data_IF_920539609831
#
_entry.id   IF_920539609831
#
_cell.length_a   1.000
_cell.length_b   1.000
_cell.length_c   1.000
_cell.angle_alpha   90.00
_cell.angle_beta   90.00
_cell.angle_gamma   90.00
#
_symmetry.space_group_name_H-M   'P 1'
#
loop_
_entity.id
_entity.type
_entity.pdbx_description
1 polymer ?
#
# COMPACT_ATOMS: atom_id res chain seq x y z
N UNK A 1 -13.77 23.22 2.65
CA UNK A 1 -15.19 22.80 3.04
C UNK A 1 -14.99 21.53 3.93
N UNK A 2 -15.80 21.62 5.36
CA UNK A 2 -15.85 20.86 6.20
C UNK A 2 -17.01 19.87 6.13
N UNK A 3 -17.32 18.21 6.17
CA UNK A 3 -18.41 17.87 5.45
C UNK A 3 -18.80 17.11 6.41
N UNK A 4 -18.06 17.44 8.05
CA UNK A 4 -18.74 16.84 9.22
C UNK A 4 -18.05 15.09 9.59
N UNK A 5 -18.57 14.66 10.28
CA UNK A 5 -18.45 13.21 10.85
C UNK A 5 -18.65 12.16 10.15
N UNK A 6 -18.22 11.34 9.71
CA UNK A 6 -18.13 10.22 8.98
C UNK A 6 -19.06 8.94 9.98
N UNK A 7 -20.43 9.54 10.43
CA UNK A 7 -20.96 8.41 11.63
C UNK A 7 -22.49 7.79 10.47
N UNK A 8 -22.70 8.74 9.35
CA UNK A 8 -23.66 7.36 8.88
C UNK A 8 -23.73 6.32 8.23
N UNK A 9 -24.27 5.46 8.63
CA UNK A 9 -24.06 3.99 7.97
C UNK A 9 -24.54 3.40 7.09
N UNK A 10 -24.38 2.87 6.05
CA UNK A 10 -25.24 2.10 4.53
C UNK A 10 -26.24 1.09 4.95
N UNK A 11 -27.38 1.31 5.24
CA UNK A 11 -28.20 -0.03 5.48
C UNK A 11 -27.96 -1.45 4.61
N UNK A 12 -26.99 -1.31 3.61
CA UNK A 12 -26.89 -2.28 3.02
C UNK A 12 -25.74 -3.39 3.34
N UNK A 13 -24.68 -2.17 3.16
CA UNK A 13 -23.49 -2.44 3.37
C UNK A 13 -22.53 -2.32 4.62
N UNK A 14 -23.17 -1.49 5.67
CA UNK A 14 -22.96 -1.31 6.74
C UNK A 14 -21.40 -0.23 6.85
N UNK A 15 -21.10 0.75 5.75
CA UNK A 15 -20.09 1.31 5.11
C UNK A 15 -20.59 2.79 5.78
N UNK A 16 -19.66 3.38 6.74
CA UNK A 16 -19.80 4.68 7.01
C UNK A 16 -19.51 5.45 6.26
N UNK A 17 -20.34 6.41 6.15
CA UNK A 17 -20.66 7.93 4.92
C UNK A 17 -20.91 9.29 5.87
N UNK A 18 -20.69 10.50 5.34
CA UNK A 18 -20.70 11.85 5.18
C UNK A 18 -22.55 11.92 4.90
N UNK A 19 -23.30 12.18 5.43
CA UNK A 19 -24.67 13.25 4.96
C UNK A 19 -24.60 13.42 3.87
N UNK A 20 -23.48 14.28 3.25
CA UNK A 20 -23.28 15.03 1.97
C UNK A 20 -23.20 14.43 0.79
N UNK A 21 -22.89 13.19 1.43
CA UNK A 21 -22.95 12.06 -0.18
C UNK A 21 -24.06 11.02 -0.33
N UNK A 22 -25.21 11.79 0.43
CA UNK A 22 -26.58 11.01 0.59
C UNK A 22 -27.05 11.17 -1.04
N UNK A 23 -28.12 10.29 -1.84
CA UNK A 23 -28.50 10.78 -2.86
C UNK A 23 -29.65 11.72 -2.72
N UNK A 24 -29.89 12.41 -3.45
CA UNK A 24 -31.39 13.55 -3.53
C UNK A 24 -32.46 13.11 -2.90
N UNK A 25 -33.18 11.60 -3.42
CA UNK A 25 -33.89 10.90 -2.97
C UNK A 25 -33.66 10.47 -1.18
N UNK A 26 -32.53 10.26 -0.56
CA UNK A 26 -32.50 10.02 0.59
C UNK A 26 -32.98 10.75 1.62
N UNK A 27 -33.93 9.98 2.92
CA UNK A 27 -33.93 10.69 4.28
C UNK A 27 -33.43 10.18 5.02
N UNK A 28 -33.61 11.11 6.13
CA UNK A 28 -33.23 10.74 7.73
C UNK A 28 -33.31 9.15 7.80
N UNK A 29 -34.52 8.51 7.43
CA UNK A 29 -35.20 7.58 8.17
C UNK A 29 -34.76 6.44 7.12
N UNK A 30 -34.44 6.21 6.21
CA UNK A 30 -33.99 5.53 4.91
C UNK A 30 -32.60 6.18 3.91
N UNK A 31 -31.13 6.40 4.50
CA UNK A 31 -30.34 6.81 3.98
C UNK A 31 -29.81 6.04 3.24
N UNK A 32 -29.71 6.52 1.51
CA UNK A 32 -29.35 5.75 0.51
C UNK A 32 -28.01 6.12 0.15
N UNK A 33 -27.49 5.12 -0.31
CA UNK A 33 -25.82 5.23 -1.14
C UNK A 33 -25.34 4.85 -2.29
N UNK A 34 -25.20 5.19 -2.98
CA UNK A 34 -24.54 5.03 -4.29
C UNK A 34 -23.06 4.12 -4.88
N UNK A 35 -22.17 5.22 -3.60
CA UNK A 35 -20.95 5.18 -3.83
C UNK A 35 -20.27 3.88 -3.21
N UNK A 36 -21.16 3.21 -2.60
CA UNK A 36 -20.41 2.09 -1.43
C UNK A 36 -20.59 0.46 -2.09
N UNK A 37 -22.40 0.20 -2.25
CA UNK A 37 -22.86 -0.70 -2.74
C UNK A 37 -23.58 -0.72 -3.95
N UNK A 38 -23.80 0.38 -4.78
CA UNK A 38 -24.43 0.82 -5.33
C UNK A 38 -26.19 0.63 -5.03
N UNK A 39 -26.41 0.52 -4.26
CA UNK A 39 -28.14 0.90 -3.31
C UNK A 39 -27.99 -0.35 -3.05
N UNK A 40 -27.54 -1.38 -2.37
CA UNK A 40 -27.12 -2.85 -2.35
C UNK A 40 -27.35 -3.76 -3.57
N UNK A 41 -27.22 -3.01 -4.69
CA UNK A 41 -27.01 -3.91 -5.59
C UNK A 41 -25.45 -4.74 -5.93
N UNK A 42 -24.75 -4.48 -5.35
CA UNK A 42 -23.27 -5.22 -4.88
C UNK A 42 -23.39 -5.43 -3.81
N UNK A 43 -23.17 -7.10 -3.36
CA UNK A 43 -22.62 -7.34 -1.95
C UNK A 43 -21.27 -7.58 -1.86
N UNK A 44 -20.25 -6.74 -0.86
CA UNK A 44 -19.38 -6.05 -0.95
C UNK A 44 -18.90 -7.49 0.41
N UNK A 45 -18.37 -8.10 0.09
CA UNK A 45 -17.39 -10.00 1.07
C UNK A 45 -16.60 -8.58 2.20
N UNK A 46 -16.92 -8.91 3.69
CA UNK A 46 -16.03 -8.65 4.11
C UNK A 46 -14.80 -9.26 4.55
N UNK A 47 -13.45 -8.14 4.67
CA UNK A 47 -12.16 -9.13 4.69
C UNK A 47 -12.17 -9.23 5.70
N UNK A 48 -11.59 -11.00 5.22
CA UNK A 48 -10.89 -11.75 6.31
C UNK A 48 -10.25 -11.22 7.67
N UNK A 49 -10.11 -11.84 8.31
CA UNK A 49 -9.17 -11.33 10.00
C UNK A 49 -7.81 -11.15 9.26
N UNK A 50 -7.05 -10.16 9.68
CA UNK A 50 -5.83 -10.13 9.22
C UNK A 50 -5.31 -11.55 9.76
N UNK A 51 -4.21 -12.04 9.22
CA UNK A 51 -3.00 -13.35 9.96
C UNK A 51 -2.82 -12.68 11.66
N UNK A 52 -2.46 -13.55 12.39
CA UNK A 52 -2.10 -13.13 14.09
C UNK A 52 -0.81 -12.43 13.68
N UNK A 53 -0.15 -12.88 13.15
CA UNK A 53 1.38 -12.20 13.14
C UNK A 53 1.37 -10.83 12.33
N UNK A 54 0.63 -10.63 11.30
CA UNK A 54 0.77 -9.50 11.23
C UNK A 54 -0.20 -8.37 11.88
N UNK A 55 -1.21 -8.90 12.14
CA UNK A 55 -2.00 -8.11 13.69
C UNK A 55 -0.96 -7.85 14.63
N UNK A 56 -0.18 -8.70 15.21
CA UNK A 56 0.65 -8.16 16.14
C UNK A 56 1.86 -7.40 15.72
N UNK A 57 2.38 -7.50 14.84
CA UNK A 57 2.90 -6.37 14.01
C UNK A 57 2.66 -5.01 14.26
N UNK A 58 1.47 -5.12 13.68
CA UNK A 58 0.69 -3.82 13.44
C UNK A 58 0.21 -3.53 14.75
N UNK A 59 -0.23 -4.05 15.74
CA UNK A 59 -0.93 -3.45 17.28
C UNK A 59 -0.29 -3.82 18.67
N UNK A 60 0.73 -5.17 18.50
CA UNK A 60 1.50 -5.21 19.12
C UNK A 60 2.15 -4.03 19.77
N UNK A 61 3.13 -3.96 20.99
CA UNK A 61 3.44 -2.80 21.99
C UNK A 61 4.96 -3.36 22.63
N UNK A 62 5.41 -4.48 22.05
CA UNK A 62 6.88 -4.94 22.10
C UNK A 62 7.75 -4.19 21.31
N UNK A 63 9.08 -4.31 20.88
CA UNK A 63 10.27 -3.91 20.10
C UNK A 63 9.83 -3.97 18.72
N UNK A 64 9.46 -5.30 18.55
CA UNK A 64 9.13 -5.64 17.76
C UNK A 64 8.48 -5.20 16.60
N UNK A 65 7.34 -4.98 17.11
CA UNK A 65 5.67 -3.54 16.43
C UNK A 65 6.18 -3.02 15.82
N UNK A 66 7.14 -1.85 17.21
CA UNK A 66 7.46 -0.76 17.14
C UNK A 66 8.68 -0.48 15.74
N UNK A 67 9.30 -1.11 16.07
CA UNK A 67 10.24 -1.24 14.78
C UNK A 67 10.08 -1.58 13.84
N UNK A 68 9.07 -2.95 13.18
CA UNK A 68 8.34 -2.61 12.04
C UNK A 68 7.33 -1.93 11.63
N UNK A 69 6.68 -1.03 12.70
CA UNK A 69 5.94 0.19 12.06
C UNK A 69 6.06 1.68 12.01
N UNK A 70 7.78 1.75 12.36
CA UNK A 70 8.52 2.49 11.92
C UNK A 70 9.26 2.69 10.80
N UNK A 71 9.28 0.98 10.48
CA UNK A 71 10.17 0.51 9.11
C UNK A 71 9.35 -0.12 8.09
N UNK A 72 7.89 0.12 8.18
CA UNK A 72 6.89 -0.10 7.12
C UNK A 72 7.28 0.24 6.28
N UNK A 73 7.27 1.12 5.65
CA UNK A 73 7.70 1.42 4.14
C UNK A 73 8.95 0.48 3.75
N UNK A 74 9.69 0.79 4.77
CA UNK A 74 11.41 -0.20 3.70
C UNK A 74 10.76 -1.56 4.04
N UNK A 75 10.36 -2.17 4.44
CA UNK A 75 9.69 -3.83 4.47
C UNK A 75 8.48 -3.78 3.19
N UNK A 76 7.83 -2.81 3.27
CA UNK A 76 6.77 -2.96 1.82
C UNK A 76 7.78 -2.80 0.57
N UNK A 77 8.33 -1.58 0.79
CA UNK A 77 9.84 -1.61 -0.68
C UNK A 77 10.20 -2.86 -0.87
N UNK A 78 11.00 -3.55 -0.06
CA UNK A 78 11.75 -4.73 0.06
C UNK A 78 10.71 -6.07 -0.09
N UNK A 79 9.50 -5.81 0.08
CA UNK A 79 8.46 -7.20 -0.43
C UNK A 79 7.67 -6.67 -1.45
N UNK A 80 7.85 -5.34 -2.12
CA UNK A 80 7.35 -5.22 -3.12
C UNK A 80 8.22 -5.82 -3.97
N UNK A 81 7.12 -6.57 -5.31
CA UNK A 81 7.44 -7.16 -6.42
C UNK A 81 8.24 -6.66 -7.56
N UNK A 82 8.03 -4.96 -6.68
CA UNK A 82 7.88 -4.33 -8.20
C UNK A 82 9.34 -3.26 -8.27
N UNK A 83 10.09 -3.26 -9.29
CA UNK A 83 11.26 -2.67 -9.31
C UNK A 83 10.64 -1.50 -10.49
N UNK A 84 10.84 -0.33 -10.10
CA UNK A 84 10.72 0.93 -10.77
C UNK A 84 11.82 1.36 -11.85
N UNK A 85 11.75 0.84 -12.51
CA UNK A 85 13.21 1.50 -13.91
C UNK A 85 12.72 3.02 -14.03
N UNK A 86 13.92 3.49 -13.59
CA UNK A 86 13.95 5.09 -13.80
C UNK A 86 14.97 5.76 -13.57
N UNK A 87 15.54 6.94 -14.21
CA UNK A 87 16.66 7.73 -13.94
C UNK A 87 16.30 8.49 -12.77
N UNK A 88 16.76 8.08 -11.40
CA UNK A 88 16.65 9.27 -10.40
C UNK A 88 17.11 10.51 -10.36
N UNK A 89 16.66 12.07 -10.49
CA UNK A 89 16.82 12.73 -10.55
C UNK A 89 17.67 13.23 -8.90
N UNK A 90 18.91 13.38 -9.07
CA UNK A 90 19.26 13.49 -7.33
C UNK A 90 19.99 15.51 -7.22
N UNK A 91 19.46 15.84 -8.27
CA UNK A 91 20.10 17.05 -8.37
C UNK A 91 19.31 18.21 -7.39
N UNK A 92 17.92 17.65 -6.83
CA UNK A 92 16.57 18.40 -6.27
C UNK A 92 17.03 18.16 -4.73
N UNK A 93 17.83 17.30 -4.33
CA UNK A 93 18.42 17.25 -2.98
C UNK A 93 18.98 17.68 -1.92
N UNK A 94 19.94 18.83 -2.75
CA UNK A 94 20.96 19.51 -1.88
C UNK A 94 20.69 20.69 -1.23
N UNK A 95 19.63 20.77 -0.67
CA UNK A 95 19.17 21.64 0.09
C UNK A 95 18.63 21.19 1.69
N UNK A 96 18.02 21.97 2.78
CA UNK A 96 17.61 21.71 3.97
C UNK A 96 15.75 20.94 4.03
N UNK A 97 15.83 21.19 2.44
CA UNK A 97 14.26 20.91 2.42
C UNK A 97 13.80 19.36 2.34
N UNK A 98 12.40 19.03 3.02
CA UNK A 98 12.14 17.56 2.77
C UNK A 98 12.64 16.70 1.68
N UNK A 99 12.87 15.56 1.07
CA UNK A 99 13.55 14.67 0.78
C UNK A 99 11.90 14.86 -0.54
N UNK A 100 12.78 14.89 -1.69
CA UNK A 100 11.78 14.58 -3.24
C UNK A 100 12.61 14.12 -3.94
N UNK A 101 11.46 12.71 -4.13
CA UNK A 101 11.58 11.71 -4.80
C UNK A 101 11.20 12.39 -6.42
N UNK A 102 12.35 12.08 -7.43
CA UNK A 102 12.61 12.90 -9.04
C UNK A 102 12.69 12.28 -9.41
N UNK A 103 11.75 11.66 -10.43
CA UNK A 103 11.99 10.32 -12.08
C UNK A 103 11.76 11.46 -13.10
N UNK A 104 12.39 11.87 -14.13
CA UNK A 104 12.70 12.01 -14.81
C UNK A 104 12.62 11.03 -16.29
N UNK A 105 11.77 11.52 -17.21
CA UNK A 105 11.71 10.62 -19.20
C UNK A 105 10.38 9.98 -18.80
N UNK A 106 11.13 8.79 -19.64
CA UNK A 106 9.58 7.70 -19.62
C UNK A 106 9.96 6.43 -18.94
N UNK A 107 9.30 6.62 -17.52
CA UNK A 107 9.00 5.43 -16.72
C UNK A 107 8.90 4.55 -16.81
N UNK A 108 9.47 3.31 -17.67
CA UNK A 108 9.22 2.09 -17.35
C UNK A 108 9.03 1.18 -16.54
N UNK A 109 7.76 1.60 -16.31
CA UNK A 109 6.52 0.47 -14.69
C UNK A 109 6.68 -0.80 -15.88
N UNK A 110 7.73 -1.19 -16.12
CA UNK A 110 7.62 -2.74 -16.43
C UNK A 110 8.56 -3.38 -15.33
N UNK A 111 7.72 -4.90 -15.08
CA UNK A 111 8.29 -5.19 -14.32
C UNK A 111 10.11 -5.95 -15.40
N UNK A 112 10.65 -5.13 -14.38
CA UNK A 112 12.32 -5.96 -14.60
C UNK A 112 12.70 -7.11 -14.08
N UNK A 113 11.62 -7.70 -14.20
CA UNK A 113 12.33 -9.41 -14.01
C UNK A 113 13.34 -9.66 -14.75
N UNK A 114 14.61 -9.29 -14.07
CA UNK A 114 16.08 -9.69 -14.93
C UNK A 114 16.30 -11.25 -14.56
N UNK A 115 16.54 -11.16 -15.63
CA UNK A 115 17.29 -13.14 -15.96
C UNK A 115 17.10 -13.99 -14.96
N UNK A 116 16.09 -14.84 -14.92
CA UNK A 116 16.31 -15.87 -14.02
C UNK A 116 17.41 -16.69 -13.72
N UNK A 117 18.72 -16.46 -14.11
CA UNK A 117 19.70 -17.06 -13.97
C UNK A 117 21.08 -15.91 -14.04
N UNK A 118 21.91 -15.59 -13.30
CA UNK A 118 23.29 -14.18 -13.35
C UNK A 118 23.76 -15.05 -14.60
N UNK A 119 24.24 -14.14 -15.19
CA UNK A 119 25.56 -14.13 -16.35
C UNK A 119 26.31 -14.07 -15.51
N UNK A 120 27.00 -15.31 -15.07
CA UNK A 120 28.33 -15.72 -14.58
C UNK A 120 28.56 -15.13 -13.11
N UNK A 121 29.33 -14.16 -12.87
CA UNK A 121 29.52 -13.64 -11.60
C UNK A 121 29.12 -12.07 -11.40
N UNK A 122 27.89 -12.09 -11.68
CA UNK A 122 27.43 -11.10 -11.73
C UNK A 122 26.21 -10.90 -10.25
N UNK A 123 26.41 -9.92 -9.47
CA UNK A 123 25.49 -9.74 -8.38
C UNK A 123 23.85 -10.02 -8.88
N UNK A 124 22.96 -10.72 -8.12
CA UNK A 124 21.49 -10.98 -8.06
C UNK A 124 20.84 -9.91 -7.62
N UNK A 125 20.25 -9.89 -8.70
CA UNK A 125 19.17 -8.93 -9.07
C UNK A 125 17.27 -9.06 -8.92
N UNK A 126 16.87 -7.93 -8.35
CA UNK A 126 15.26 -8.41 -8.59
C UNK A 126 14.15 -9.59 -8.25
N UNK A 127 13.82 -9.93 -8.66
CA UNK A 127 12.98 -11.06 -8.41
C UNK A 127 13.79 -13.04 -8.38
N UNK A 128 15.14 -12.62 -8.69
CA UNK A 128 16.31 -13.50 -8.52
C UNK A 128 16.28 -13.71 -6.31
N UNK A 129 16.11 -13.07 -5.84
CA UNK A 129 16.57 -13.03 -4.51
C UNK A 129 15.28 -13.22 -3.88
N UNK A 130 14.10 -13.58 -4.65
CA UNK A 130 12.77 -13.96 -3.25
C UNK A 130 13.01 -15.74 -3.83
N UNK A 131 13.72 -16.13 -4.59
CA UNK A 131 14.09 -17.52 -4.89
C UNK A 131 15.45 -18.36 -4.41
N UNK A 132 16.38 -17.68 -4.42
CA UNK A 132 17.35 -17.91 -2.81
C UNK A 132 17.07 -17.74 -1.76
N UNK A 133 18.06 -17.99 -0.60
CA UNK A 133 17.69 -18.48 1.12
C UNK A 133 17.43 -17.08 1.06
N UNK A 134 16.08 -17.09 2.35
CA UNK A 134 15.60 -15.65 2.41
C UNK A 134 17.07 -14.59 3.11
N UNK A 135 17.98 -15.21 3.94
CA UNK A 135 18.88 -14.71 4.86
C UNK A 135 19.83 -13.66 3.55
N UNK A 136 19.80 -14.53 2.51
CA UNK A 136 20.48 -14.16 1.50
C UNK A 136 20.12 -12.77 0.73
N UNK A 137 18.69 -13.08 0.75
CA UNK A 137 17.99 -11.77 0.10
C UNK A 137 17.59 -10.82 0.77
N UNK A 138 17.98 -11.07 2.10
CA UNK A 138 17.63 -9.55 3.37
C UNK A 138 19.16 -8.79 3.35
N UNK A 139 20.41 -9.55 3.13
CA UNK A 139 21.05 -8.94 3.44
C UNK A 139 21.65 -8.34 1.94
N UNK A 140 21.28 -8.45 0.86
CA UNK A 140 21.30 -7.59 -0.30
C UNK A 140 20.23 -6.96 -0.72
N UNK A 141 19.12 -6.50 0.22
CA UNK A 141 17.96 -5.17 -0.05
C UNK A 141 18.45 -4.47 1.19
N UNK A 142 18.63 -4.90 2.34
CA UNK A 142 19.36 -3.74 3.13
C UNK A 142 20.63 -2.73 2.71
#
# INVERSE_FOLDING_TARGET
HHLGSMIHECPSCHAFHWRAKWHTNSSEIHPTYGQCCKSGKINIPYLDNVPGELWNLFFAQDDISKEFCQNIHQYNNALAMTSVGGQVDNSVNNGREPYVYKIHGKVYLYHHMGSFLPAGDDAHVFGQLYIYDPAVALNSRM
#
